data_IF_375914589792
#
_entry.id   IF_375914589792
#
_cell.length_a   1.000
_cell.length_b   1.000
_cell.length_c   1.000
_cell.angle_alpha   90.00
_cell.angle_beta   90.00
_cell.angle_gamma   90.00
#
_symmetry.space_group_name_H-M   'P 1'
#
loop_
_entity.id
_entity.type
_entity.pdbx_description
1 polymer ?
#
# COMPACT_ATOMS: atom_id res chain seq x y z
N UNK A 1 -9.10 7.91 8.06
CA UNK A 1 -9.93 6.71 7.89
C UNK A 1 -9.26 5.76 9.07
N UNK A 2 -8.44 5.46 9.35
CA UNK A 2 -8.56 4.72 10.72
C UNK A 2 -9.06 4.69 11.76
N UNK A 3 -8.85 6.13 12.06
CA UNK A 3 -10.30 7.03 12.97
C UNK A 3 -11.17 6.61 13.08
N UNK A 4 -12.17 7.02 12.15
CA UNK A 4 -13.57 6.80 11.55
C UNK A 4 -13.87 5.92 11.58
N UNK A 5 -13.53 4.55 11.10
CA UNK A 5 -13.45 3.13 11.42
C UNK A 5 -13.76 2.73 12.94
N UNK A 6 -12.46 2.93 13.33
CA UNK A 6 -12.30 3.03 15.10
C UNK A 6 -13.75 3.31 15.83
N UNK A 7 -13.54 4.78 15.03
CA UNK A 7 -14.82 5.09 16.13
C UNK A 7 -16.62 4.84 15.58
N UNK A 8 -16.58 4.45 14.78
CA UNK A 8 -17.52 3.99 13.59
C UNK A 8 -17.75 2.49 14.73
N UNK A 9 -17.01 1.67 14.27
CA UNK A 9 -17.09 -0.69 14.44
C UNK A 9 -16.27 -1.27 15.37
N UNK A 10 -15.36 0.09 16.47
CA UNK A 10 -14.34 -0.46 17.00
C UNK A 10 -12.88 -1.09 16.58
N UNK A 11 -12.88 -0.90 15.27
CA UNK A 11 -11.87 -1.68 14.27
C UNK A 11 -11.56 -0.88 13.59
N UNK A 12 -10.08 -1.23 12.77
CA UNK A 12 -9.94 -0.44 11.48
C UNK A 12 -9.57 -1.61 10.65
N UNK A 13 -9.32 -0.94 9.24
CA UNK A 13 -9.57 -2.34 8.09
C UNK A 13 -8.10 -2.49 7.90
N UNK A 14 -6.78 -2.32 8.73
CA UNK A 14 -5.44 -2.84 8.65
C UNK A 14 -5.64 -3.60 9.91
N UNK A 15 -6.03 -3.59 10.89
CA UNK A 15 -6.48 -4.51 11.77
C UNK A 15 -7.61 -5.82 11.49
N UNK A 16 -8.42 -5.91 10.85
CA UNK A 16 -9.64 -6.32 10.67
C UNK A 16 -9.16 -7.32 9.28
N UNK A 17 -7.87 -7.03 8.09
CA UNK A 17 -7.11 -7.21 7.11
C UNK A 17 -6.44 -8.72 7.86
N UNK A 18 -5.53 -7.98 8.93
CA UNK A 18 -4.44 -8.96 9.45
C UNK A 18 -5.33 -10.30 10.12
N UNK A 19 -6.40 -9.94 10.75
CA UNK A 19 -7.07 -11.27 11.49
C UNK A 19 -7.81 -12.29 10.06
N UNK A 20 -8.30 -11.80 9.45
CA UNK A 20 -8.77 -12.24 8.06
C UNK A 20 -7.77 -12.94 7.29
N UNK A 21 -6.43 -12.47 7.11
CA UNK A 21 -5.37 -13.22 6.36
C UNK A 21 -4.66 -14.29 7.12
N UNK A 22 -4.48 -13.64 8.56
CA UNK A 22 -3.91 -14.65 9.34
C UNK A 22 -5.32 -16.03 9.49
N UNK A 23 -6.39 -16.06 9.55
CA UNK A 23 -7.29 -17.28 9.70
C UNK A 23 -7.35 -17.76 8.35
N UNK A 24 -6.66 -17.04 6.93
CA UNK A 24 -6.93 -17.60 5.32
C UNK A 24 -5.08 -18.49 5.90
N UNK A 25 -4.47 -18.70 6.57
CA UNK A 25 -2.82 -18.73 6.76
C UNK A 25 -2.03 -18.68 5.74
N UNK A 26 -2.23 -16.87 5.48
CA UNK A 26 -1.14 -16.48 4.46
C UNK A 26 -0.01 -16.13 5.26
N UNK A 27 1.15 -15.80 4.72
CA UNK A 27 2.48 -16.10 5.38
C UNK A 27 2.81 -14.72 6.22
N UNK A 28 3.37 -14.93 7.49
CA UNK A 28 3.66 -13.81 8.18
C UNK A 28 4.36 -12.41 8.20
N UNK A 29 4.69 -11.98 6.41
CA UNK A 29 5.26 -10.88 6.09
C UNK A 29 4.07 -10.32 5.25
N UNK A 30 3.11 -11.04 4.90
CA UNK A 30 1.98 -10.56 4.31
C UNK A 30 1.00 -9.75 5.56
N UNK A 31 0.72 -10.81 6.60
CA UNK A 31 -0.01 -10.08 7.58
C UNK A 31 0.20 -8.74 8.13
N UNK A 32 2.11 -9.29 8.63
CA UNK A 32 2.60 -8.07 9.01
C UNK A 32 2.57 -6.51 8.25
N UNK A 33 3.12 -6.72 6.84
CA UNK A 33 2.88 -5.94 6.27
C UNK A 33 1.13 -5.12 6.03
N UNK A 34 0.44 -5.83 5.85
CA UNK A 34 -1.61 -5.51 5.84
C UNK A 34 -1.39 -4.82 7.56
N UNK A 35 -1.08 -5.07 8.79
CA UNK A 35 -1.23 -4.85 9.65
C UNK A 35 -0.44 -3.45 10.18
N UNK A 36 0.65 -3.04 9.49
CA UNK A 36 1.44 -1.86 9.79
C UNK A 36 1.38 -1.04 8.55
N UNK A 37 0.93 -1.14 7.16
CA UNK A 37 0.95 -0.31 5.88
C UNK A 37 0.41 1.38 6.65
N UNK A 38 -0.22 1.85 6.99
CA UNK A 38 -0.94 2.40 7.52
C UNK A 38 0.27 3.85 9.04
N UNK A 39 1.20 2.77 9.31
CA UNK A 39 2.44 3.22 10.37
C UNK A 39 3.53 3.98 9.51
N UNK A 40 3.75 4.78 10.01
CA UNK A 40 5.32 5.71 9.60
C UNK A 40 6.14 4.97 10.28
N UNK A 41 6.33 3.93 10.48
CA UNK A 41 7.64 2.88 10.69
C UNK A 41 8.69 3.31 10.12
N UNK A 42 9.76 3.24 10.92
CA UNK A 42 11.50 2.45 10.07
C UNK A 42 11.47 1.39 9.37
N UNK A 43 11.87 1.10 8.14
CA UNK A 43 11.36 0.01 7.34
C UNK A 43 13.04 -0.59 8.09
N UNK A 44 12.73 -2.29 7.95
CA UNK A 44 13.82 -3.04 8.17
C UNK A 44 14.82 -3.49 6.91
N UNK A 45 14.18 -2.63 5.80
CA UNK A 45 14.53 -3.12 4.47
C UNK A 45 13.76 -3.16 3.47
N UNK A 46 14.70 -2.22 2.78
CA UNK A 46 13.96 -1.48 1.17
C UNK A 46 13.33 -2.89 0.63
N UNK A 47 13.90 -3.71 0.37
CA UNK A 47 13.11 -5.49 -0.04
C UNK A 47 11.66 -5.48 0.58
N UNK A 48 11.69 -5.27 1.26
CA UNK A 48 10.61 -6.15 2.36
C UNK A 48 9.03 -6.01 1.70
N UNK A 49 8.72 -6.90 1.71
CA UNK A 49 7.06 -6.33 1.54
C UNK A 49 6.48 -5.63 1.98
N UNK A 50 6.89 -5.12 3.33
CA UNK A 50 6.04 -3.95 3.86
C UNK A 50 6.39 -2.63 3.00
N UNK A 51 8.13 -2.05 2.77
CA UNK A 51 8.28 -1.72 1.87
C UNK A 51 7.94 -1.64 0.25
N UNK A 52 7.89 -2.46 -0.04
CA UNK A 52 6.90 -2.59 -1.40
C UNK A 52 5.64 -1.89 -1.36
N UNK A 53 4.94 -2.39 -0.20
CA UNK A 53 3.49 -2.05 -0.10
C UNK A 53 3.50 -0.83 -0.06
N UNK A 54 4.26 -0.23 1.35
CA UNK A 54 4.03 1.46 1.55
C UNK A 54 4.31 2.31 0.17
N UNK A 55 5.64 1.48 -0.72
CA UNK A 55 5.89 2.37 -2.09
C UNK A 55 4.68 2.37 -3.49
N UNK A 56 3.89 1.21 -2.83
CA UNK A 56 2.90 1.09 -3.88
C UNK A 56 1.76 2.16 -3.61
N UNK A 57 1.65 1.78 -2.38
CA UNK A 57 0.50 2.93 -1.39
C UNK A 57 0.75 4.19 -1.90
N UNK A 58 1.69 5.09 -1.87
CA UNK A 58 2.40 6.46 -2.12
C UNK A 58 2.16 6.17 -3.62
N UNK A 59 2.71 5.53 -4.34
CA UNK A 59 2.66 6.04 -5.91
C UNK A 59 1.49 6.11 -6.42
N UNK A 60 0.26 5.17 -5.80
CA UNK A 60 -1.20 5.27 -6.12
C UNK A 60 -1.90 6.05 -5.44
N UNK A 61 -1.60 6.66 -4.43
CA UNK A 61 -2.06 7.87 -4.11
C UNK A 61 -1.41 9.18 -4.46
N UNK A 62 0.10 9.71 -4.85
CA UNK A 62 0.18 10.43 -5.60
C UNK A 62 -0.56 10.47 -7.13
N UNK A 63 -0.51 9.17 -7.84
CA UNK A 63 -1.72 9.22 -8.69
C UNK A 63 -3.01 9.12 -9.13
N UNK A 64 -3.70 9.46 -7.56
CA UNK A 64 -4.87 9.28 -7.81
C UNK A 64 -5.39 8.36 -7.57
N UNK A 65 -5.01 6.96 -7.69
CA UNK A 65 -6.11 5.64 -7.73
C UNK A 65 -6.43 5.15 -6.65
N UNK A 66 -6.56 5.83 -5.45
CA UNK A 66 -7.37 5.32 -4.39
C UNK A 66 -8.54 5.15 -4.46
N UNK A 67 -8.99 4.15 -4.00
CA UNK A 67 -10.87 4.28 -3.75
C UNK A 67 -11.75 5.22 -2.93
N UNK A 68 -10.60 5.70 -1.85
CA UNK A 68 -11.03 6.34 -0.99
C UNK A 68 -10.06 7.85 -0.84
N UNK A 69 -10.10 8.82 -1.28
CA UNK A 69 -9.14 9.83 -1.78
C UNK A 69 -9.14 10.72 0.18
N UNK A 70 -7.79 10.78 -0.07
CA UNK A 70 -7.84 10.87 1.54
C UNK A 70 -6.11 11.75 1.45
N UNK A 71 -5.11 11.99 2.59
CA UNK A 71 -3.64 12.42 2.87
C UNK A 71 -3.50 11.58 2.21
N UNK A 72 -2.07 11.66 1.44
CA UNK A 72 -0.80 11.23 1.33
C UNK A 72 0.35 11.00 2.04
N UNK A 73 0.54 9.98 3.19
CA UNK A 73 1.37 9.72 4.08
C UNK A 73 3.18 10.09 3.48
N UNK A 74 3.60 10.65 4.32
CA UNK A 74 4.62 10.88 4.04
C UNK A 74 5.78 9.68 3.76
N UNK A 75 6.55 8.65 2.30
CA UNK A 75 7.61 7.63 2.76
C UNK A 75 8.51 8.11 3.76
N UNK A 76 8.39 7.04 4.27
CA UNK A 76 9.72 7.15 5.51
C UNK A 76 11.02 7.33 4.62
N UNK A 77 12.19 8.10 5.45
CA UNK A 77 13.41 8.72 5.19
C UNK A 77 14.44 8.03 3.68
N UNK A 78 14.30 6.14 4.45
CA UNK A 78 14.91 5.50 4.23
C UNK A 78 14.64 5.09 2.65
N UNK A 79 12.90 4.70 2.50
CA UNK A 79 12.33 4.80 0.90
C UNK A 79 12.31 5.96 0.26
N UNK A 80 11.74 7.22 0.68
CA UNK A 80 12.84 8.00 0.03
C UNK A 80 13.75 8.44 -0.81
N UNK A 81 15.28 8.46 0.13
CA UNK A 81 16.15 7.76 -0.33
C UNK A 81 16.45 6.97 -1.57
N UNK A 82 15.93 5.59 -1.46
CA UNK A 82 15.81 4.29 -2.47
C UNK A 82 15.25 4.82 -3.49
N UNK A 83 14.00 5.75 -3.96
CA UNK A 83 13.46 6.53 -4.33
C UNK A 83 14.24 7.37 -5.60
N UNK A 84 15.12 8.08 -4.87
CA UNK A 84 16.34 8.94 -5.20
C UNK A 84 17.51 8.28 -6.26
N UNK A 85 17.77 7.13 -5.19
CA UNK A 85 19.00 6.04 -5.96
C UNK A 85 18.65 5.81 -7.14
N UNK A 86 17.20 5.08 -7.15
CA UNK A 86 15.91 4.07 -8.34
C UNK A 86 15.52 5.16 -9.13
N UNK A 87 16.11 6.63 -9.46
CA UNK A 87 15.11 7.11 -10.02
C UNK A 87 14.72 6.70 -11.48
N UNK A 88 15.05 6.15 -12.02
CA UNK A 88 15.19 6.25 -13.65
C UNK A 88 14.43 4.78 -13.40
N UNK A 89 14.49 4.17 -12.42
CA UNK A 89 13.68 2.74 -12.69
C UNK A 89 11.61 3.31 -11.56
N UNK A 90 11.51 4.12 -11.10
CA UNK A 90 10.72 4.64 -10.56
C UNK A 90 9.86 5.28 -11.67
N UNK A 91 10.52 5.89 -12.48
CA UNK A 91 10.25 6.84 -13.61
C UNK A 91 9.10 5.80 -15.04
N UNK A 92 10.11 4.32 -14.98
CA UNK A 92 9.58 3.64 -15.60
C UNK A 92 7.89 3.10 -15.10
N UNK A 93 7.75 2.91 -13.71
CA UNK A 93 7.33 2.49 -12.85
C UNK A 93 5.81 3.29 -12.99
N UNK A 94 5.93 4.08 -13.02
CA UNK A 94 4.93 5.91 -12.98
C UNK A 94 4.34 5.57 -14.08
N UNK A 95 5.37 5.84 -15.45
CA UNK A 95 4.97 5.84 -16.83
C UNK A 95 4.00 4.77 -17.39
N UNK A 96 4.29 3.10 -16.63
CA UNK A 96 3.64 2.07 -16.86
C UNK A 96 2.23 1.74 -16.50
N UNK A 97 2.59 2.40 -15.19
CA UNK A 97 1.16 2.14 -13.79
C UNK A 97 -0.25 2.55 -14.80
N UNK A 98 -0.26 3.56 -15.33
CA UNK A 98 -1.71 4.03 -15.62
C UNK A 98 -2.55 2.65 -16.64
N UNK A 99 -1.27 2.43 -17.28
CA UNK A 99 -1.59 1.08 -18.42
C UNK A 99 -2.17 -0.37 -17.48
N UNK A 100 -1.42 -0.72 -16.44
CA UNK A 100 -1.56 -1.77 -15.56
C UNK A 100 -3.06 -1.67 -14.80
N UNK A 101 -3.14 0.12 -14.26
CA UNK A 101 -4.78 -0.22 -13.50
C UNK A 101 -5.41 -0.10 -14.45
N UNK A 102 -5.74 -0.08 -15.84
CA UNK A 102 -6.54 -0.54 -16.73
C UNK A 102 -6.64 -1.95 -16.90
N UNK A 103 -5.53 -2.34 -16.90
CA UNK A 103 -5.92 -3.83 -17.24
C UNK A 103 -6.37 -4.57 -15.37
N UNK A 104 -6.21 -3.86 -14.68
CA UNK A 104 -6.59 -4.33 -13.11
C UNK A 104 -8.49 -4.27 -13.08
N UNK A 105 -8.73 -2.50 -13.86
CA UNK A 105 -9.45 -2.57 -13.71
C UNK A 105 -10.46 -3.69 -14.30
N UNK A 106 -9.93 -4.01 -15.76
CA UNK A 106 -10.79 -5.10 -16.78
C UNK A 106 -10.53 -5.91 -15.98
N UNK A 107 -9.97 -6.87 -14.78
CA UNK A 107 -9.40 -7.78 -13.90
C UNK A 107 -10.80 -7.68 -12.83
N UNK A 108 -10.58 -6.89 -11.94
CA UNK A 108 -11.60 -6.84 -11.05
C UNK A 108 -12.99 -6.13 -10.97
N UNK A 109 -13.44 -6.01 -12.38
CA UNK A 109 -14.59 -5.22 -12.54
C UNK A 109 -15.58 -5.63 -13.93
N UNK A 110 -14.78 -6.85 -14.67
CA UNK A 110 -15.14 -7.28 -15.56
C UNK A 110 -16.86 -8.55 -15.12
N UNK A 111 -17.06 -8.60 -14.23
CA UNK A 111 -18.35 -9.71 -13.42
C UNK A 111 -19.60 -8.46 -13.01
N UNK A 112 -19.71 -7.58 -13.83
CA UNK A 112 -21.24 -6.97 -13.59
C UNK A 112 -21.77 -6.77 -14.87
#
# INVERSE_FOLDING_TARGET
MIECERNAIGADHAEVGYLLTKDWGLPQEVLGSIKSHHLAKQVKSVSSTASILQLAEFMAGKMQYWAIPGPIEPLPPELTEHVKEKMADYKIIIRDLPGEMVKAKELYESDE
#
